data_IF_749226393363
#
_entry.id   IF_749226393363
#
_cell.length_a   1.000
_cell.length_b   1.000
_cell.length_c   1.000
_cell.angle_alpha   90.00
_cell.angle_beta   90.00
_cell.angle_gamma   90.00
#
_symmetry.space_group_name_H-M   'P 1'
#
loop_
_entity.id
_entity.type
_entity.pdbx_description
1 polymer ?
#
# COMPACT_ATOMS: atom_id res chain seq x y z
N UNK A 1 -85.57 25.82 72.40
CA UNK A 1 -84.07 25.91 72.33
C UNK A 1 -82.89 24.54 72.10
N UNK A 2 -83.70 23.52 72.11
CA UNK A 2 -82.71 22.46 72.56
C UNK A 2 -82.49 21.56 71.00
N UNK A 3 -83.39 22.06 69.90
CA UNK A 3 -83.18 21.81 68.38
C UNK A 3 -82.25 22.86 67.58
N UNK A 4 -81.90 24.01 68.34
CA UNK A 4 -81.00 25.14 67.85
C UNK A 4 -79.55 24.48 68.32
N UNK A 5 -79.47 24.35 69.27
CA UNK A 5 -78.17 23.94 69.93
C UNK A 5 -78.08 22.65 69.58
N UNK A 6 -78.70 21.50 68.97
CA UNK A 6 -78.35 20.21 68.24
C UNK A 6 -77.91 20.34 66.45
N UNK A 7 -78.40 21.72 66.21
CA UNK A 7 -78.45 21.71 64.90
C UNK A 7 -76.86 22.72 64.67
N UNK A 8 -76.93 23.56 65.84
CA UNK A 8 -75.21 23.93 65.95
C UNK A 8 -74.25 23.35 66.38
N UNK A 9 -74.33 22.22 66.79
CA UNK A 9 -73.71 21.43 67.47
C UNK A 9 -73.42 20.43 65.73
N UNK A 10 -73.98 19.87 65.06
CA UNK A 10 -74.20 19.38 63.77
C UNK A 10 -73.12 20.54 62.85
N UNK A 11 -73.78 21.75 62.42
CA UNK A 11 -73.05 22.40 62.13
C UNK A 11 -71.50 22.77 61.90
N UNK A 12 -71.19 22.97 63.58
CA UNK A 12 -69.82 22.67 64.07
C UNK A 12 -69.11 21.76 63.64
N UNK A 13 -69.36 20.43 63.83
CA UNK A 13 -68.73 19.41 63.55
C UNK A 13 -68.62 18.94 62.05
N UNK A 14 -69.72 19.33 61.05
CA UNK A 14 -69.92 19.67 60.01
C UNK A 14 -68.55 20.85 59.09
N UNK A 15 -68.13 22.04 59.95
CA UNK A 15 -67.11 22.75 59.80
C UNK A 15 -65.91 22.24 60.07
N UNK A 16 -65.65 21.54 61.26
CA UNK A 16 -64.37 20.87 61.48
C UNK A 16 -64.13 19.51 60.41
N UNK A 17 -64.60 18.67 60.05
CA UNK A 17 -64.78 17.97 59.03
C UNK A 17 -64.69 18.39 58.08
N UNK A 18 -64.65 19.92 57.42
CA UNK A 18 -64.99 20.38 56.10
C UNK A 18 -63.20 20.82 56.39
N UNK A 19 -62.81 21.57 57.62
CA UNK A 19 -61.14 22.02 57.65
C UNK A 19 -60.69 20.96 57.48
N UNK A 20 -60.32 19.83 58.56
CA UNK A 20 -59.81 18.77 58.41
C UNK A 20 -59.41 18.23 56.84
N UNK A 21 -60.38 18.15 55.81
CA UNK A 21 -60.13 17.96 54.79
C UNK A 21 -59.62 18.94 53.67
N UNK A 22 -59.62 20.20 54.13
CA UNK A 22 -59.08 21.58 53.16
C UNK A 22 -57.41 21.01 53.96
N UNK A 23 -57.26 21.07 54.98
CA UNK A 23 -55.93 20.47 55.39
C UNK A 23 -55.42 19.57 54.74
N UNK A 24 -56.01 18.88 54.68
CA UNK A 24 -55.67 16.90 53.87
C UNK A 24 -55.16 17.02 52.74
N UNK A 25 -56.31 18.48 51.79
CA UNK A 25 -55.89 18.15 50.68
C UNK A 25 -54.70 19.40 50.46
N UNK A 26 -55.08 20.17 51.02
CA UNK A 26 -53.44 21.17 51.16
C UNK A 26 -52.00 20.46 51.43
N UNK A 27 -52.02 19.58 52.24
CA UNK A 27 -51.27 18.76 52.33
C UNK A 27 -50.54 17.77 51.37
N UNK A 28 -51.56 17.31 50.85
CA UNK A 28 -51.51 16.42 49.69
C UNK A 28 -50.69 17.04 48.30
N UNK A 29 -51.83 18.13 47.84
CA UNK A 29 -51.46 19.04 46.96
C UNK A 29 -50.20 19.44 47.01
N UNK A 30 -49.77 19.88 48.02
CA UNK A 30 -47.92 20.44 48.42
C UNK A 30 -47.28 19.71 48.27
N UNK A 31 -47.30 18.25 49.02
CA UNK A 31 -46.30 17.08 48.66
C UNK A 31 -46.35 16.61 47.07
N UNK A 32 -47.53 16.21 46.43
CA UNK A 32 -47.72 16.20 45.15
C UNK A 32 -46.74 17.42 44.42
N UNK A 33 -46.90 18.88 44.46
CA UNK A 33 -45.91 19.72 44.26
C UNK A 33 -44.71 19.44 44.09
N UNK A 34 -43.97 19.39 45.53
CA UNK A 34 -42.97 19.15 45.77
C UNK A 34 -42.40 17.96 44.92
N UNK A 35 -42.79 16.76 44.98
CA UNK A 35 -42.15 15.47 44.70
C UNK A 35 -42.34 15.44 42.68
N UNK A 36 -43.32 16.11 42.30
CA UNK A 36 -43.13 16.59 40.54
C UNK A 36 -41.95 17.92 40.47
N UNK A 37 -41.98 18.71 41.05
CA UNK A 37 -41.05 19.57 41.10
C UNK A 37 -39.91 18.79 41.12
N UNK A 38 -39.24 18.12 42.49
CA UNK A 38 -37.91 17.29 42.14
C UNK A 38 -37.90 16.40 41.11
N UNK A 39 -39.06 16.08 40.64
CA UNK A 39 -38.79 15.04 39.32
C UNK A 39 -38.53 15.81 37.83
N UNK A 40 -38.59 17.24 38.18
CA UNK A 40 -38.51 17.60 36.47
C UNK A 40 -36.91 18.30 36.93
N UNK A 41 -36.46 18.51 38.04
CA UNK A 41 -35.34 18.72 38.52
C UNK A 41 -34.09 17.90 38.29
N UNK A 42 -34.14 16.67 38.08
CA UNK A 42 -33.61 15.34 38.35
C UNK A 42 -33.74 15.20 36.24
N UNK A 43 -35.43 15.23 35.97
CA UNK A 43 -35.40 15.18 34.31
C UNK A 43 -34.35 16.23 33.43
N UNK A 44 -34.37 17.32 34.35
CA UNK A 44 -34.00 18.54 33.93
C UNK A 44 -31.75 18.09 33.86
N UNK A 45 -31.71 17.49 34.87
CA UNK A 45 -30.24 17.53 34.96
C UNK A 45 -29.77 15.82 34.02
N UNK A 46 -30.68 15.16 34.26
CA UNK A 46 -30.60 14.35 33.31
C UNK A 46 -30.43 14.25 31.56
N UNK A 47 -31.12 15.53 30.98
CA UNK A 47 -31.67 16.43 29.46
C UNK A 47 -29.88 17.09 29.60
N UNK A 48 -29.69 17.37 30.52
CA UNK A 48 -28.20 18.31 30.19
C UNK A 48 -27.06 17.35 30.36
N UNK A 49 -27.05 16.30 31.12
CA UNK A 49 -25.99 15.35 30.94
C UNK A 49 -26.27 14.79 29.35
N UNK A 50 -27.75 14.20 28.89
CA UNK A 50 -27.52 13.59 27.75
C UNK A 50 -26.89 14.64 26.60
N UNK A 51 -26.98 16.26 26.82
CA UNK A 51 -26.55 16.79 25.46
C UNK A 51 -24.96 17.01 25.88
N UNK A 52 -24.67 17.07 26.87
CA UNK A 52 -23.23 16.80 27.07
C UNK A 52 -22.36 16.29 26.23
N UNK A 53 -23.31 14.56 26.81
CA UNK A 53 -22.59 13.20 26.54
C UNK A 53 -22.28 13.46 24.75
N UNK A 54 -23.95 13.51 24.02
CA UNK A 54 -24.23 13.75 22.98
C UNK A 54 -22.73 14.91 22.22
N UNK A 55 -22.74 16.28 22.34
CA UNK A 55 -22.14 16.84 21.90
C UNK A 55 -19.94 16.36 22.16
N UNK A 56 -20.10 15.68 23.07
CA UNK A 56 -18.79 15.02 23.31
C UNK A 56 -18.53 14.27 21.86
N UNK A 57 -19.40 13.21 22.00
CA UNK A 57 -19.48 12.01 21.24
C UNK A 57 -19.55 12.31 19.86
N UNK A 58 -20.46 13.55 19.02
CA UNK A 58 -19.98 14.32 17.82
C UNK A 58 -18.73 15.17 17.42
N UNK A 59 -17.90 15.71 18.95
CA UNK A 59 -16.41 16.26 18.54
C UNK A 59 -15.62 15.35 18.34
N UNK A 60 -16.22 14.30 19.34
CA UNK A 60 -15.17 12.12 19.07
C UNK A 60 -14.70 12.16 17.62
N UNK A 61 -16.41 11.85 17.22
CA UNK A 61 -16.35 11.67 15.54
C UNK A 61 -16.14 12.02 14.94
N UNK A 62 -15.77 13.51 14.68
CA UNK A 62 -15.64 14.53 13.58
C UNK A 62 -14.12 14.78 13.87
N UNK A 63 -13.51 14.41 14.95
CA UNK A 63 -11.79 14.39 15.63
C UNK A 63 -11.30 13.04 14.66
N UNK A 64 -11.94 11.73 15.12
CA UNK A 64 -11.52 10.77 14.30
C UNK A 64 -11.88 10.55 13.55
N UNK A 65 -12.91 10.95 12.48
CA UNK A 65 -12.60 11.50 11.25
C UNK A 65 -11.68 11.97 10.21
N UNK A 66 -11.22 13.29 10.91
CA UNK A 66 -10.17 14.02 10.37
C UNK A 66 -10.92 14.70 8.42
N UNK A 67 -9.91 14.49 8.07
CA UNK A 67 -9.86 15.14 6.84
C UNK A 67 -10.77 16.95 6.99
N UNK A 68 -11.26 17.41 7.94
CA UNK A 68 -11.76 18.42 8.38
C UNK A 68 -13.21 18.18 8.41
N UNK A 69 -13.43 17.15 9.04
CA UNK A 69 -14.58 17.12 9.57
C UNK A 69 -15.19 17.74 10.97
N UNK A 70 -15.94 17.98 11.10
CA UNK A 70 -16.72 18.99 11.93
C UNK A 70 -18.12 18.64 12.52
N UNK A 71 -18.11 18.84 13.88
CA UNK A 71 -19.88 18.75 14.75
C UNK A 71 -20.30 20.02 15.18
N UNK A 72 -21.86 19.85 14.47
CA UNK A 72 -22.36 21.40 14.76
C UNK A 72 -23.14 20.80 15.99
N UNK A 73 -23.22 21.50 17.18
CA UNK A 73 -23.84 21.25 18.15
C UNK A 73 -25.58 21.54 18.02
N UNK A 74 -25.51 22.17 16.98
CA UNK A 74 -27.11 22.80 17.01
C UNK A 74 -27.77 21.63 16.41
N UNK A 75 -27.51 21.15 15.20
CA UNK A 75 -28.36 20.37 14.53
C UNK A 75 -27.82 18.99 14.84
N UNK A 76 -26.81 18.91 15.64
CA UNK A 76 -26.39 17.08 15.83
C UNK A 76 -25.51 16.65 14.81
N UNK A 77 -25.36 17.42 13.62
CA UNK A 77 -24.88 16.60 12.65
C UNK A 77 -23.23 17.08 12.36
N UNK A 78 -22.30 15.66 11.94
CA UNK A 78 -20.98 15.70 11.76
C UNK A 78 -21.07 16.02 10.38
N UNK A 79 -20.11 16.87 9.87
CA UNK A 79 -19.69 16.73 8.16
C UNK A 79 -18.96 15.75 8.02
N UNK A 80 -19.26 15.43 6.71
CA UNK A 80 -18.58 14.72 5.75
C UNK A 80 -16.45 15.06 5.68
N UNK A 81 -15.99 14.22 5.90
CA UNK A 81 -14.32 14.36 5.64
C UNK A 81 -14.34 14.68 4.32
N UNK A 82 -13.12 15.50 4.21
CA UNK A 82 -12.39 15.18 2.60
C UNK A 82 -11.34 14.62 2.78
N UNK A 83 -11.15 13.77 2.11
CA UNK A 83 -9.61 12.81 1.81
C UNK A 83 -9.50 12.94 0.36
N UNK A 84 -7.92 13.81 0.38
CA UNK A 84 -7.18 13.62 -0.69
C UNK A 84 -7.30 12.37 -1.37
N UNK A 85 -7.66 11.84 -2.55
CA UNK A 85 -6.86 10.27 -3.08
C UNK A 85 -6.49 10.77 -4.70
N UNK A 86 -5.26 9.78 -5.15
CA UNK A 86 -4.25 10.36 -6.05
C UNK A 86 -5.35 8.63 -7.29
N UNK A 87 -5.46 9.17 -8.64
CA UNK A 87 -5.86 8.55 -9.28
C UNK A 87 -4.70 8.13 -10.39
N UNK A 88 -4.97 7.14 -11.18
CA UNK A 88 -3.64 6.46 -11.73
C UNK A 88 -2.89 7.54 -13.26
N UNK A 89 -3.61 8.29 -13.63
CA UNK A 89 -3.93 9.19 -14.27
C UNK A 89 -3.34 10.65 -14.42
N UNK A 90 -2.70 10.48 -12.81
CA UNK A 90 -1.90 11.14 -12.25
C UNK A 90 -2.93 12.30 -11.69
N UNK A 91 -4.10 12.46 -11.74
CA UNK A 91 -4.82 13.72 -11.14
C UNK A 91 -5.36 13.33 -9.54
N UNK A 92 -5.82 13.96 -8.63
CA UNK A 92 -7.22 14.03 -7.52
C UNK A 92 -7.92 14.21 -7.72
N UNK A 93 -8.54 12.93 -6.67
CA UNK A 93 -10.39 13.42 -6.51
C UNK A 93 -10.33 13.36 -4.80
N UNK A 94 -11.82 13.72 -4.75
CA UNK A 94 -12.15 13.99 -3.38
C UNK A 94 -12.54 12.73 -2.82
N UNK A 95 -12.73 11.77 -1.56
CA UNK A 95 -13.20 11.33 -1.04
C UNK A 95 -14.11 11.79 -0.01
N UNK A 96 -15.52 11.56 0.36
CA UNK A 96 -16.17 12.68 1.43
C UNK A 96 -16.47 11.26 2.76
N UNK A 97 -15.95 9.91 2.43
CA UNK A 97 -15.92 8.77 3.59
C UNK A 97 -14.98 8.29 3.78
N UNK A 98 -14.41 7.43 4.58
CA UNK A 98 -13.74 6.44 4.79
C UNK A 98 -13.58 5.59 3.68
N UNK A 99 -14.54 4.68 3.48
CA UNK A 99 -15.10 3.78 2.47
C UNK A 99 -14.12 4.09 1.03
N UNK A 100 -15.42 5.27 0.62
CA UNK A 100 -14.69 6.08 -0.42
C UNK A 100 -13.31 6.45 -0.72
N UNK A 101 -12.46 6.77 0.49
CA UNK A 101 -11.08 6.65 0.27
C UNK A 101 -10.70 5.39 0.48
N UNK A 102 -11.00 4.00 0.91
CA UNK A 102 -10.34 2.89 0.89
C UNK A 102 -10.81 2.34 -0.83
N UNK A 103 -12.10 2.67 -1.41
CA UNK A 103 -11.91 2.23 -2.44
C UNK A 103 -11.37 2.58 -3.52
N UNK A 104 -11.22 4.18 -3.73
CA UNK A 104 -10.42 4.83 -4.44
C UNK A 104 -8.72 4.30 -4.71
N UNK A 105 -8.13 4.06 -2.84
CA UNK A 105 -6.92 3.91 -3.05
C UNK A 105 -6.70 2.53 -3.60
N UNK A 106 -7.48 1.29 -3.68
CA UNK A 106 -7.97 -0.11 -4.08
C UNK A 106 -7.90 -0.37 -5.63
N UNK A 107 -8.87 0.77 -6.30
CA UNK A 107 -9.03 0.82 -7.62
C UNK A 107 -8.37 1.58 -8.25
N UNK A 108 -8.01 3.05 -7.86
CA UNK A 108 -6.67 3.65 -8.85
C UNK A 108 -4.80 3.85 -8.08
N UNK A 109 -5.23 2.98 -6.74
CA UNK A 109 -3.72 3.08 -6.42
C UNK A 109 -2.92 4.09 -5.52
N UNK A 110 -1.98 4.62 -5.15
CA UNK A 110 -1.33 5.27 -4.57
C UNK A 110 -0.48 5.95 -5.54
N UNK A 111 -0.08 7.27 -4.63
CA UNK A 111 0.72 8.26 -6.31
C UNK A 111 1.60 7.64 -6.77
N UNK A 112 2.62 7.34 -6.69
CA UNK A 112 3.69 6.65 -7.21
C UNK A 112 3.61 4.80 -7.41
N UNK A 113 2.87 4.10 -7.57
CA UNK A 113 2.52 3.01 -7.41
C UNK A 113 0.99 2.48 -7.66
N UNK A 114 0.85 2.11 -9.36
CA UNK A 114 -0.59 2.08 -10.30
C UNK A 114 -0.39 0.54 -10.27
N UNK A 115 -0.51 -0.17 -10.43
CA UNK A 115 -1.32 -2.03 -11.17
C UNK A 115 -3.19 -1.48 -11.70
N UNK A 116 -2.97 -1.87 -12.49
CA UNK A 116 -3.90 -2.28 -13.44
C UNK A 116 -3.79 -4.21 -13.37
N UNK A 117 -4.72 -5.18 -12.88
CA UNK A 117 -4.91 -6.26 -12.18
C UNK A 117 -6.12 -6.86 -12.00
N UNK A 118 -6.78 -7.52 -12.83
CA UNK A 118 -7.68 -8.55 -11.58
C UNK A 118 -7.34 -9.89 -11.62
N UNK A 119 -5.79 -10.33 -11.60
CA UNK A 119 -5.88 -11.17 -11.10
C UNK A 119 -4.60 -11.47 -9.84
N UNK A 120 -4.43 -12.51 -9.49
CA UNK A 120 -3.80 -12.80 -7.76
C UNK A 120 -3.08 -11.74 -7.47
N UNK A 121 -3.19 -12.08 -6.12
CA UNK A 121 -2.11 -11.30 -5.10
C UNK A 121 -0.83 -11.25 -5.53
N UNK A 122 0.21 -10.90 -4.55
CA UNK A 122 1.29 -11.17 -4.96
C UNK A 122 2.30 -12.31 -3.55
N UNK A 123 2.79 -12.87 -3.76
CA UNK A 123 3.44 -13.47 -2.43
C UNK A 123 4.97 -13.15 -2.13
N UNK A 124 5.16 -12.49 -1.19
CA UNK A 124 6.87 -12.33 -0.46
C UNK A 124 6.79 -13.16 0.51
N UNK A 125 7.05 -14.45 0.51
CA UNK A 125 7.55 -15.27 1.53
C UNK A 125 8.77 -15.48 2.23
N UNK A 126 9.77 -14.94 1.58
CA UNK A 126 11.57 -14.82 1.93
C UNK A 126 11.42 -13.81 2.57
N UNK A 127 12.48 -13.52 3.71
CA UNK A 127 12.76 -12.85 4.84
C UNK A 127 13.30 -11.53 3.79
N UNK A 128 13.11 -10.16 3.93
CA UNK A 128 13.17 -9.10 3.76
C UNK A 128 12.96 -9.22 2.03
N UNK A 129 12.07 -10.06 1.47
CA UNK A 129 11.86 -10.55 0.01
C UNK A 129 10.82 -9.17 -0.42
N UNK A 130 10.44 -8.93 -1.44
CA UNK A 130 9.40 -7.89 -2.39
C UNK A 130 8.93 -9.17 -3.28
N UNK A 131 7.65 -8.63 -3.88
CA UNK A 131 6.93 -8.74 -4.73
C UNK A 131 5.53 -7.68 -5.31
N UNK A 132 6.25 -7.52 -6.65
CA UNK A 132 5.31 -6.38 -7.20
C UNK A 132 4.94 -7.50 -8.40
N UNK A 133 3.43 -6.93 -8.63
CA UNK A 133 2.82 -7.35 -9.78
C UNK A 133 1.95 -8.86 -9.59
N UNK A 134 0.62 -8.99 -10.62
CA UNK A 134 -0.14 -10.11 -10.16
C UNK A 134 0.50 -10.99 -10.31
N UNK A 135 0.40 -11.92 -9.19
CA UNK A 135 0.58 -13.62 -8.97
C UNK A 135 2.41 -13.61 -9.26
N UNK A 136 3.30 -12.38 -8.96
CA UNK A 136 4.45 -12.21 -8.34
C UNK A 136 4.97 -12.84 -7.18
N UNK A 137 5.74 -14.00 -6.95
CA UNK A 137 6.04 -14.56 -6.19
C UNK A 137 7.60 -14.24 -5.55
N UNK A 138 8.31 -13.94 -4.30
CA UNK A 138 9.26 -13.75 -3.38
C UNK A 138 9.22 -14.48 -2.55
N UNK A 139 10.35 -15.71 -3.13
CA UNK A 139 9.99 -16.83 -1.69
C UNK A 139 11.31 -16.95 -1.35
N UNK A 140 12.84 -16.93 -1.51
CA UNK A 140 13.85 -16.47 -1.06
C UNK A 140 13.82 -15.42 -0.83
N UNK A 141 14.84 -15.42 0.18
CA UNK A 141 15.70 -14.08 1.53
C UNK A 141 15.80 -12.87 0.62
N UNK A 142 15.96 -11.62 0.72
CA UNK A 142 16.45 -10.37 0.19
C UNK A 142 16.03 -10.42 -1.00
N UNK A 143 15.35 -11.32 -1.83
CA UNK A 143 14.69 -11.36 -3.57
C UNK A 143 13.18 -10.21 -4.17
N UNK A 144 13.47 -9.95 -5.09
CA UNK A 144 12.54 -9.12 -5.56
C UNK A 144 12.02 -9.40 -7.18
N UNK A 145 10.60 -10.03 -7.06
CA UNK A 145 10.29 -10.09 -8.03
C UNK A 145 8.84 -9.35 -8.90
N UNK A 146 9.64 -8.68 -10.07
CA UNK A 146 9.14 -7.34 -10.68
C UNK A 146 8.33 -7.85 -11.84
N UNK A 147 6.89 -7.83 -11.90
CA UNK A 147 6.35 -7.74 -12.94
C UNK A 147 5.20 -9.09 -12.89
N UNK A 148 4.03 -8.73 -13.15
CA UNK A 148 3.20 -9.85 -13.20
C UNK A 148 3.69 -11.18 -14.01
N UNK A 149 3.10 -12.52 -13.01
CA UNK A 149 3.83 -13.62 -12.83
C UNK A 149 5.73 -13.81 -12.26
N UNK A 150 6.30 -12.89 -12.09
CA UNK A 150 8.05 -12.52 -12.01
C UNK A 150 8.22 -13.75 -10.76
N UNK A 151 9.03 -14.50 -10.69
CA UNK A 151 9.18 -15.67 -9.90
C UNK A 151 11.02 -15.37 -9.26
N UNK A 152 10.68 -14.93 -8.33
CA UNK A 152 12.11 -14.89 -7.46
C UNK A 152 12.56 -16.00 -6.68
N UNK A 153 12.26 -17.32 -6.82
CA UNK A 153 11.89 -18.52 -5.94
C UNK A 153 13.02 -19.51 -5.94
N UNK A 154 14.26 -19.07 -6.64
CA UNK A 154 15.37 -20.16 -6.61
C UNK A 154 16.45 -18.82 -5.27
N UNK A 155 17.73 -19.54 -5.24
CA UNK A 155 19.08 -18.78 -4.60
C UNK A 155 19.38 -17.94 -4.97
N UNK A 156 20.03 -16.80 -4.94
CA UNK A 156 21.29 -16.54 -5.95
C UNK A 156 22.31 -17.58 -5.96
N UNK A 157 23.21 -17.44 -6.75
CA UNK A 157 24.34 -17.82 -7.26
C UNK A 157 25.31 -17.44 -7.51
N UNK A 158 26.24 -17.78 -6.54
CA UNK A 158 27.45 -16.81 -6.62
C UNK A 158 28.27 -17.46 -7.91
N UNK A 159 28.86 -16.69 -8.53
CA UNK A 159 29.77 -17.23 -9.73
C UNK A 159 30.51 -16.23 -10.16
N UNK A 160 32.45 -17.23 -9.73
CA UNK A 160 33.64 -16.37 -10.24
C UNK A 160 34.37 -16.68 -11.08
N UNK A 161 33.70 -17.54 -12.10
CA UNK A 161 34.06 -17.64 -13.35
C UNK A 161 32.90 -18.85 -14.47
N UNK A 162 33.55 -18.68 -15.40
CA UNK A 162 32.78 -19.65 -16.20
C UNK A 162 33.58 -20.47 -17.34
N UNK A 163 33.38 -21.45 -18.13
CA UNK A 163 33.89 -22.18 -18.71
C UNK A 163 32.92 -22.60 -20.06
N UNK A 164 33.75 -21.85 -21.14
CA UNK A 164 33.13 -22.12 -22.52
C UNK A 164 33.95 -22.98 -23.70
N UNK A 165 33.64 -24.12 -24.23
CA UNK A 165 34.00 -24.97 -24.72
C UNK A 165 35.91 -24.75 -24.44
N UNK A 166 35.60 -25.33 -23.32
CA UNK A 166 37.47 -25.74 -22.53
C UNK A 166 37.85 -24.37 -22.51
N UNK A 167 37.39 -22.86 -22.57
CA UNK A 167 38.43 -21.59 -21.83
C UNK A 167 37.94 -21.24 -20.68
N UNK A 168 38.08 -20.80 -19.95
CA UNK A 168 38.03 -20.51 -18.19
C UNK A 168 38.13 -18.98 -18.30
N UNK A 169 37.05 -18.07 -18.04
CA UNK A 169 36.97 -16.97 -18.18
C UNK A 169 36.71 -16.49 -16.56
N UNK A 170 37.34 -15.80 -15.44
CA UNK A 170 37.38 -15.81 -14.34
C UNK A 170 38.02 -14.36 -14.14
N UNK A 171 37.89 -14.06 -12.81
CA UNK A 171 38.20 -12.70 -12.30
C UNK A 171 37.01 -12.09 -12.09
N UNK A 172 35.77 -12.99 -11.78
CA UNK A 172 34.20 -11.91 -12.41
C UNK A 172 34.40 -10.92 -10.79
N UNK A 173 33.79 -9.97 -10.65
CA UNK A 173 33.64 -8.77 -9.52
C UNK A 173 31.67 -9.49 -9.15
N UNK A 174 31.30 -9.09 -7.85
CA UNK A 174 30.24 -9.14 -7.57
C UNK A 174 29.80 -10.63 -7.04
N UNK A 175 30.95 -11.71 -6.66
CA UNK A 175 30.33 -13.08 -6.84
C UNK A 175 29.79 -13.40 -5.91
N UNK A 176 29.09 -12.80 -4.83
CA UNK A 176 28.18 -13.12 -3.39
C UNK A 176 26.86 -12.13 -3.37
N UNK A 177 26.26 -13.01 -3.90
CA UNK A 177 24.93 -12.26 -4.47
C UNK A 177 24.34 -12.62 -3.19
N UNK A 178 23.63 -11.61 -2.19
CA UNK A 178 22.79 -12.08 -1.35
C UNK A 178 21.07 -12.06 -1.45
N UNK A 179 20.87 -11.76 -3.18
CA UNK A 179 19.74 -12.31 -3.63
C UNK A 179 19.63 -12.04 -4.90
N UNK A 180 18.39 -12.61 -5.68
CA UNK A 180 17.88 -11.76 -7.19
C UNK A 180 17.01 -10.88 -7.21
N UNK A 181 17.23 -10.63 -8.16
CA UNK A 181 15.83 -9.38 -8.71
C UNK A 181 15.68 -9.94 -10.11
N UNK A 182 14.02 -11.01 -9.97
CA UNK A 182 13.80 -11.74 -11.29
C UNK A 182 12.49 -10.71 -11.71
N UNK A 183 12.63 -10.38 -12.81
CA UNK A 183 11.68 -9.73 -13.71
C UNK A 183 10.90 -10.45 -14.63
N UNK A 184 11.13 -12.28 -14.00
CA UNK A 184 9.80 -13.05 -15.09
C UNK A 184 10.04 -13.85 -14.44
N UNK A 185 9.56 -15.31 -15.86
CA UNK A 185 9.73 -16.76 -15.22
C UNK A 185 9.88 -17.30 -16.45
N UNK A 186 10.32 -18.79 -16.34
CA UNK A 186 10.80 -19.69 -17.91
C UNK A 186 9.44 -19.46 -18.36
N UNK A 187 10.26 -18.92 -19.71
CA UNK A 187 9.03 -18.74 -20.93
C UNK A 187 8.47 -17.69 -20.83
N UNK A 188 8.69 -16.60 -19.64
CA UNK A 188 8.15 -15.31 -19.46
C UNK A 188 9.36 -14.43 -19.34
N UNK A 189 10.27 -14.81 -19.90
CA UNK A 189 11.49 -13.25 -19.23
C UNK A 189 10.78 -11.94 -20.10
N UNK A 190 11.35 -11.06 -19.59
CA UNK A 190 11.27 -9.67 -19.63
C UNK A 190 12.45 -9.42 -20.23
N UNK A 191 12.42 -8.31 -21.24
CA UNK A 191 13.74 -7.18 -21.78
C UNK A 191 13.67 -6.00 -20.77
N UNK A 192 15.04 -6.08 -20.13
CA UNK A 192 14.76 -4.70 -19.81
C UNK A 192 15.81 -3.66 -20.85
N UNK A 193 15.00 -2.62 -20.71
CA UNK A 193 15.35 -1.67 -22.23
C UNK A 193 15.59 -0.10 -21.08
N UNK A 194 16.01 0.32 -21.85
CA UNK A 194 17.13 1.55 -21.47
C UNK A 194 17.77 2.16 -20.39
N UNK A 195 18.50 1.14 -20.46
CA UNK A 195 19.65 0.53 -19.53
C UNK A 195 20.56 1.57 -20.07
N UNK A 196 21.33 2.23 -19.11
CA UNK A 196 22.60 3.21 -19.61
C UNK A 196 24.04 1.73 -19.80
N UNK A 197 24.81 2.61 -20.47
CA UNK A 197 26.10 2.06 -20.61
C UNK A 197 27.26 1.89 -19.21
N UNK A 198 26.82 0.84 -18.76
CA UNK A 198 27.76 0.45 -17.29
C UNK A 198 29.24 0.54 -17.63
N UNK A 199 29.93 0.61 -16.77
CA UNK A 199 31.21 0.62 -16.34
C UNK A 199 31.85 -0.57 -17.02
N UNK A 200 33.53 -0.07 -17.99
CA UNK A 200 33.85 -1.62 -17.83
C UNK A 200 35.22 -1.53 -17.48
N UNK A 201 35.22 -2.29 -15.98
CA UNK A 201 36.60 -1.76 -15.35
C UNK A 201 36.40 -3.64 -14.49
N UNK A 202 37.77 -3.93 -13.99
CA UNK A 202 37.90 -4.86 -13.41
C UNK A 202 36.62 -5.58 -12.15
N UNK A 203 36.48 -4.38 -11.49
CA UNK A 203 35.59 -4.45 -10.10
C UNK A 203 34.50 -3.80 -10.54
N UNK A 204 34.08 -3.64 -11.92
CA UNK A 204 32.27 -3.19 -12.00
C UNK A 204 31.60 -3.78 -11.66
N UNK A 205 30.63 -3.72 -11.38
CA UNK A 205 29.07 -4.45 -11.15
C UNK A 205 28.25 -4.42 -12.00
N UNK A 206 28.23 -2.80 -12.72
CA UNK A 206 27.27 -2.56 -13.38
C UNK A 206 26.86 -3.90 -15.03
N UNK A 207 25.54 -3.32 -15.00
CA UNK A 207 24.86 -3.86 -16.12
C UNK A 207 25.51 -3.41 -17.33
N UNK A 208 25.98 -4.32 -18.43
CA UNK A 208 25.98 -3.64 -20.30
C UNK A 208 24.81 -3.75 -20.33
N UNK A 209 25.14 -2.82 -21.61
CA UNK A 209 23.95 -2.76 -22.67
C UNK A 209 24.27 -3.55 -24.03
N UNK A 210 23.36 -3.32 -25.02
CA UNK A 210 23.72 -4.28 -26.05
C UNK A 210 24.79 -3.40 -27.13
N UNK A 211 24.96 -2.02 -26.63
CA UNK A 211 25.89 -0.67 -27.93
C UNK A 211 27.57 -1.39 -27.36
N UNK A 212 27.55 -1.97 -25.68
CA UNK A 212 28.68 -2.20 -25.22
C UNK A 212 29.12 -3.67 -26.11
N UNK A 213 28.00 -4.22 -26.14
CA UNK A 213 28.54 -5.56 -27.06
C UNK A 213 28.78 -5.69 -28.07
N UNK A 214 28.06 -4.60 -28.72
CA UNK A 214 27.93 -4.40 -30.59
C UNK A 214 29.65 -4.37 -30.56
N UNK A 215 29.94 -2.83 -29.46
CA UNK A 215 31.57 -2.92 -30.40
C UNK A 215 32.63 -4.22 -29.79
N UNK A 216 32.22 -4.52 -29.10
CA UNK A 216 33.29 -5.70 -28.81
C UNK A 216 33.13 -6.76 -30.15
N UNK A 217 31.61 -7.50 -30.68
CA UNK A 217 31.93 -7.61 -31.49
C UNK A 217 32.48 -7.21 -33.05
N UNK A 218 32.21 -5.93 -33.02
CA UNK A 218 32.41 -5.58 -34.03
C UNK A 218 34.48 -5.83 -34.27
N UNK A 219 35.21 -5.53 -33.11
CA UNK A 219 36.52 -5.80 -33.44
C UNK A 219 36.51 -7.15 -33.37
N UNK A 220 35.98 -8.22 -32.85
CA UNK A 220 36.10 -9.56 -33.26
C UNK A 220 36.34 -10.20 -34.46
N UNK A 221 34.83 -9.33 -35.60
CA UNK A 221 34.83 -9.49 -36.78
C UNK A 221 35.82 -8.78 -37.68
N UNK A 222 36.29 -8.02 -37.47
CA UNK A 222 37.65 -7.17 -37.64
C UNK A 222 39.05 -8.10 -37.40
N UNK A 223 39.11 -9.05 -36.25
CA UNK A 223 40.11 -9.54 -36.60
C UNK A 223 40.11 -10.93 -36.62
N UNK A 224 38.94 -11.62 -37.13
CA UNK A 224 38.47 -12.32 -37.91
C UNK A 224 38.89 -12.39 -39.17
N UNK A 225 38.73 -11.37 -40.13
CA UNK A 225 38.58 -10.88 -41.37
C UNK A 225 40.17 -11.06 -41.50
N UNK A 226 41.06 -10.43 -40.73
CA UNK A 226 42.85 -10.23 -40.67
C UNK A 226 43.04 -11.92 -40.75
N UNK A 227 42.36 -12.59 -39.74
CA UNK A 227 42.50 -13.94 -39.29
C UNK A 227 42.56 -14.78 -41.10
N UNK A 228 41.44 -14.60 -41.81
CA UNK A 228 41.36 -14.75 -42.89
C UNK A 228 42.21 -14.76 -44.18
N UNK A 229 42.50 -13.18 -44.34
CA UNK A 229 43.06 -12.58 -45.35
C UNK A 229 44.81 -13.63 -44.72
N UNK A 230 45.50 -13.34 -43.56
CA UNK A 230 46.81 -13.80 -43.21
C UNK A 230 46.65 -15.48 -43.76
N UNK A 231 45.80 -16.20 -43.35
CA UNK A 231 45.46 -17.65 -44.28
C UNK A 231 45.64 -17.85 -44.84
N UNK A 232 44.77 -16.78 -46.03
CA UNK A 232 45.08 -16.81 -47.37
C UNK A 232 46.11 -16.26 -47.96
N UNK A 233 46.84 -15.36 -47.56
CA UNK A 233 48.48 -14.94 -48.11
C UNK A 233 49.13 -16.01 -47.63
N UNK A 234 49.46 -17.21 -46.25
CA UNK A 234 50.05 -17.80 -45.83
C UNK A 234 50.01 -18.78 -46.98
N UNK A 235 48.78 -19.25 -47.36
CA UNK A 235 48.69 -20.63 -48.12
C UNK A 235 49.17 -20.31 -49.75
N UNK A 236 49.22 -19.08 -50.25
CA UNK A 236 49.49 -18.80 -51.43
C UNK A 236 51.00 -18.52 -51.52
N UNK A 237 51.34 -17.69 -50.59
CA UNK A 237 53.09 -17.85 -50.15
C UNK A 237 53.51 -18.99 -50.20
N UNK A 238 53.11 -19.94 -49.45
CA UNK A 238 53.38 -21.79 -49.38
C UNK A 238 53.15 -22.23 -50.67
N UNK A 239 52.60 -22.07 -51.58
CA UNK A 239 52.08 -22.59 -53.11
C UNK A 239 52.97 -22.06 -53.93
N UNK A 240 53.43 -20.86 -53.72
CA UNK A 240 54.98 -20.31 -54.66
C UNK A 240 56.01 -20.43 -54.36
N UNK A 241 55.91 -20.82 -52.74
CA UNK A 241 57.39 -21.49 -52.57
C UNK A 241 57.64 -22.61 -52.77
N UNK A 242 56.70 -23.91 -52.58
CA UNK A 242 56.61 -25.19 -53.17
C UNK A 242 56.94 -25.08 -54.90
N UNK A 243 56.24 -24.10 -55.81
CA UNK A 243 56.58 -24.50 -56.83
C UNK A 243 57.96 -24.33 -57.60
N UNK A 244 58.57 -22.86 -56.74
CA UNK A 244 59.87 -22.52 -57.13
C UNK A 244 60.90 -23.70 -56.05
N UNK A 245 60.35 -24.48 -55.66
CA UNK A 245 61.39 -25.39 -55.27
C UNK A 245 61.53 -26.69 -56.12
N UNK A 246 60.18 -26.82 -56.58
CA UNK A 246 59.87 -28.15 -57.43
C UNK A 246 61.05 -27.76 -58.90
N UNK A 247 60.25 -26.31 -59.42
CA UNK A 247 61.32 -25.92 -60.50
C UNK A 247 62.28 -26.18 -60.93
N UNK A 248 63.23 -25.96 -59.24
CA UNK A 248 64.76 -25.91 -58.69
C UNK A 248 64.78 -26.93 -59.31
N UNK A 249 64.55 -28.05 -58.65
CA UNK A 249 64.68 -29.73 -58.43
C UNK A 249 64.54 -30.18 -60.08
N UNK A 250 63.76 -29.79 -61.20
CA UNK A 250 63.78 -30.12 -62.49
C UNK A 250 64.74 -29.58 -63.34
N UNK A 251 65.48 -28.54 -62.86
CA UNK A 251 66.83 -28.14 -63.75
C UNK A 251 67.91 -28.37 -63.13
#
# INVERSE_FOLDING_TARGET
>A
MSSATSSIGSLSTGLSSTNSSITSLSTSTSTGLSSANSSIGSLSTGLSTVSTKTDNLGSSTASALGGGSTYDPTTGKVSAPSYTTYNANGTTSTANSVGSAIDSINSQGIKYFHANSTGADSTATGTDAVAIGSGAIASTNNSVALGAGSKADTAAVGTSSATVDGVTFGGFAGTKPVGTVSVGSANNERQITNVAAGQVTSTSTDAINGSQLYSVAQQVGTATSAISSLSTSTSTGLSSANSSITSLSTS
#
